data_IF_598191517320
#
_entry.id   IF_598191517320
#
_cell.length_a   1.000
_cell.length_b   1.000
_cell.length_c   1.000
_cell.angle_alpha   90.00
_cell.angle_beta   90.00
_cell.angle_gamma   90.00
#
_symmetry.space_group_name_H-M   'P 1'
#
loop_
_entity.id
_entity.type
_entity.pdbx_description
1 polymer ?
#
# COMPACT_ATOMS: atom_id res chain seq x y z
N UNK A 1 -10.77 -47.26 -63.30
CA UNK A 1 -12.44 -46.97 -62.99
C UNK A 1 -12.62 -46.08 -63.08
N UNK A 2 -13.91 -45.76 -64.10
CA UNK A 2 -14.64 -45.27 -64.41
C UNK A 2 -14.28 -43.66 -63.80
N UNK A 3 -14.74 -42.94 -64.92
CA UNK A 3 -15.32 -41.44 -65.78
C UNK A 3 -16.36 -41.29 -64.75
N UNK A 4 -16.15 -39.73 -64.80
CA UNK A 4 -17.85 -39.22 -65.26
C UNK A 4 -17.61 -37.57 -64.55
N UNK A 5 -17.28 -36.05 -65.54
CA UNK A 5 -17.85 -35.34 -66.35
C UNK A 5 -19.29 -34.46 -65.63
N UNK A 6 -18.90 -33.48 -66.09
CA UNK A 6 -19.43 -31.94 -65.84
C UNK A 6 -20.66 -32.16 -65.59
N UNK A 7 -21.76 -30.87 -64.47
CA UNK A 7 -22.51 -30.17 -64.98
C UNK A 7 -22.10 -28.69 -64.79
N UNK A 8 -22.07 -27.59 -65.57
CA UNK A 8 -22.74 -26.12 -65.03
C UNK A 8 -23.68 -26.16 -64.55
N UNK A 9 -23.69 -25.50 -63.54
CA UNK A 9 -25.41 -24.73 -63.61
C UNK A 9 -24.88 -23.22 -63.28
N UNK A 10 -24.93 -22.02 -64.45
CA UNK A 10 -24.59 -20.73 -63.97
C UNK A 10 -26.22 -20.70 -63.05
N UNK A 11 -26.05 -19.31 -62.17
CA UNK A 11 -26.88 -18.50 -61.89
C UNK A 11 -26.37 -17.34 -62.39
N UNK A 12 -27.11 -16.59 -63.01
CA UNK A 12 -26.44 -14.89 -62.72
C UNK A 12 -27.78 -14.36 -62.17
N UNK A 13 -27.75 -14.00 -61.39
CA UNK A 13 -28.87 -13.08 -60.87
C UNK A 13 -28.49 -11.49 -60.51
N UNK A 14 -28.45 -11.06 -61.39
CA UNK A 14 -27.94 -9.14 -61.32
C UNK A 14 -29.35 -8.69 -60.41
N UNK A 15 -29.08 -8.13 -59.55
CA UNK A 15 -30.18 -7.24 -58.66
C UNK A 15 -29.03 -5.84 -58.10
N UNK A 16 -29.09 -4.76 -58.90
CA UNK A 16 -28.70 -3.80 -58.39
C UNK A 16 -30.12 -3.33 -57.74
N UNK A 17 -30.04 -2.65 -56.39
CA UNK A 17 -30.34 -0.92 -56.17
C UNK A 17 -30.08 -0.85 -54.43
N UNK A 18 -29.36 -0.03 -54.29
CA UNK A 18 -29.35 1.09 -53.19
C UNK A 18 -29.93 0.70 -51.71
N UNK A 19 -28.50 0.91 -50.83
CA UNK A 19 -29.26 1.88 -49.71
C UNK A 19 -29.27 1.07 -48.60
N UNK A 20 -28.34 0.68 -47.69
CA UNK A 20 -28.33 1.60 -46.26
C UNK A 20 -27.17 1.44 -45.42
N UNK A 21 -26.78 3.03 -45.15
CA UNK A 21 -25.39 2.47 -44.22
C UNK A 21 -25.39 2.01 -43.01
N UNK A 22 -24.54 1.23 -42.75
CA UNK A 22 -24.27 0.22 -41.85
C UNK A 22 -23.05 -0.15 -41.71
N UNK A 23 -22.24 1.23 -41.13
CA UNK A 23 -20.72 0.73 -40.62
C UNK A 23 -21.01 0.23 -39.28
N UNK A 24 -20.89 -0.83 -39.17
CA UNK A 24 -21.03 -1.65 -37.62
C UNK A 24 -19.58 -1.07 -36.76
N UNK A 25 -19.65 0.56 -36.67
CA UNK A 25 -19.17 1.09 -35.17
C UNK A 25 -19.42 0.34 -34.19
N UNK A 26 -18.41 -0.54 -33.77
CA UNK A 26 -18.27 -0.96 -32.55
C UNK A 26 -18.06 0.11 -31.50
N UNK A 27 -19.42 0.03 -30.94
CA UNK A 27 -19.26 1.17 -29.71
C UNK A 27 -18.11 0.07 -28.47
N UNK A 28 -17.26 0.22 -28.71
CA UNK A 28 -16.38 0.30 -27.61
C UNK A 28 -16.68 1.26 -26.53
N UNK A 29 -18.01 1.50 -26.06
CA UNK A 29 -17.89 1.70 -24.85
C UNK A 29 -17.13 1.27 -24.14
N UNK A 30 -16.31 2.46 -23.56
CA UNK A 30 -15.00 2.40 -22.68
C UNK A 30 -15.70 1.90 -21.31
N UNK A 31 -15.81 0.70 -21.44
CA UNK A 31 -15.39 0.07 -20.08
C UNK A 31 -13.90 -0.21 -19.37
N UNK A 32 -13.71 1.48 -19.29
CA UNK A 32 -13.12 1.89 -18.08
C UNK A 32 -13.40 1.09 -16.86
N UNK A 33 -13.07 0.35 -16.90
CA UNK A 33 -13.19 -0.31 -15.31
C UNK A 33 -12.65 1.02 -14.71
N UNK A 34 -13.83 1.65 -13.90
CA UNK A 34 -13.97 2.31 -12.77
C UNK A 34 -12.45 1.62 -11.62
N UNK A 35 -11.36 1.52 -12.08
CA UNK A 35 -10.50 1.43 -10.63
C UNK A 35 -11.04 2.03 -9.44
N UNK A 36 -11.70 0.91 -8.18
CA UNK A 36 -12.61 2.21 -7.19
C UNK A 36 -11.48 2.71 -6.84
N UNK A 37 -11.50 3.51 -6.79
CA UNK A 37 -10.66 4.45 -5.97
C UNK A 37 -10.35 4.00 -4.25
N UNK A 38 -9.58 3.61 -4.15
CA UNK A 38 -9.24 2.82 -2.39
C UNK A 38 -10.47 3.73 -1.40
N UNK A 39 -11.53 3.05 -0.69
CA UNK A 39 -11.80 4.37 0.51
C UNK A 39 -10.46 4.54 1.31
N UNK A 40 -10.60 6.05 1.57
CA UNK A 40 -9.72 6.28 2.95
C UNK A 40 -10.05 5.17 3.84
N UNK A 41 -8.70 4.86 4.66
CA UNK A 41 -9.28 3.82 5.72
C UNK A 41 -9.16 4.79 6.68
N UNK A 42 -10.14 4.48 7.48
CA UNK A 42 -10.84 5.29 8.78
C UNK A 42 -9.75 5.70 9.74
N UNK A 43 -9.57 6.77 10.43
CA UNK A 43 -8.25 7.14 10.76
C UNK A 43 -8.18 6.67 12.31
N UNK A 44 -7.15 5.95 12.64
CA UNK A 44 -6.74 5.19 13.71
C UNK A 44 -6.02 6.36 14.85
N UNK A 45 -6.68 6.79 15.86
CA UNK A 45 -5.79 7.29 16.62
C UNK A 45 -4.64 7.30 17.12
N UNK A 46 -4.26 5.75 17.62
CA UNK A 46 -3.13 5.75 18.15
C UNK A 46 -2.13 5.38 17.24
N UNK A 47 -2.21 4.73 16.04
CA UNK A 47 -1.63 5.21 14.85
C UNK A 47 -0.92 6.27 14.57
N UNK A 48 -1.70 7.66 14.94
CA UNK A 48 -1.41 9.15 14.51
C UNK A 48 -0.47 9.44 15.21
N UNK A 49 -1.24 8.95 17.01
CA UNK A 49 0.32 9.64 18.15
C UNK A 49 1.28 8.74 17.88
N UNK A 50 1.18 7.78 17.14
CA UNK A 50 2.53 7.32 17.28
C UNK A 50 3.48 7.83 16.56
N UNK A 51 2.72 8.27 14.98
CA UNK A 51 3.70 8.53 14.31
C UNK A 51 3.98 10.20 14.27
N UNK A 52 3.55 10.76 15.03
CA UNK A 52 3.87 12.11 15.57
C UNK A 52 5.20 12.28 16.26
N UNK A 53 4.95 11.22 17.27
CA UNK A 53 6.73 10.75 17.95
C UNK A 53 7.60 10.36 17.13
N UNK A 54 7.43 9.53 15.99
CA UNK A 54 8.30 8.54 15.29
C UNK A 54 8.77 9.90 14.22
N UNK A 55 8.02 10.63 13.54
CA UNK A 55 8.52 11.65 12.73
C UNK A 55 9.09 12.76 13.32
N UNK A 56 8.82 13.16 14.50
CA UNK A 56 10.13 14.24 15.49
C UNK A 56 10.35 13.46 16.13
N UNK A 57 11.42 12.31 15.70
CA UNK A 57 12.81 11.46 15.67
C UNK A 57 13.82 11.29 15.10
N UNK A 58 12.47 10.70 14.20
CA UNK A 58 13.49 10.19 12.63
C UNK A 58 14.03 10.83 11.93
N UNK A 59 13.29 12.09 11.47
CA UNK A 59 13.91 13.21 10.28
C UNK A 59 14.63 14.25 10.86
N UNK A 60 14.85 14.28 12.13
CA UNK A 60 16.13 15.06 12.76
C UNK A 60 17.09 13.92 12.62
N UNK A 61 16.89 12.71 13.14
CA UNK A 61 17.97 11.86 13.01
C UNK A 61 18.96 11.96 11.89
N UNK A 62 17.61 11.88 10.65
CA UNK A 62 18.58 12.36 8.85
C UNK A 62 19.70 12.88 8.98
N UNK A 63 19.30 14.62 9.73
CA UNK A 63 19.99 16.03 9.32
C UNK A 63 21.56 14.87 10.96
N UNK A 64 21.40 14.30 11.25
CA UNK A 64 22.30 14.00 12.64
C UNK A 64 21.99 14.57 13.99
N UNK A 65 20.70 15.08 14.12
CA UNK A 65 20.35 15.82 15.18
C UNK A 65 19.19 14.08 16.04
N UNK A 66 20.57 13.56 17.00
CA UNK A 66 19.86 12.58 18.14
C UNK A 66 19.19 13.33 19.04
N UNK A 67 19.07 14.61 19.58
CA UNK A 67 19.06 14.90 20.74
C UNK A 67 16.89 14.81 20.88
N UNK A 68 16.11 14.87 19.83
CA UNK A 68 14.51 14.54 20.01
C UNK A 68 14.55 12.82 20.33
N UNK A 69 15.43 12.04 19.45
CA UNK A 69 15.62 10.62 19.74
C UNK A 69 15.55 10.05 21.07
N UNK A 70 16.90 10.83 21.84
CA UNK A 70 17.24 10.30 22.57
C UNK A 70 16.19 10.94 24.50
N UNK A 71 15.63 12.00 23.76
CA UNK A 71 14.48 12.55 24.90
C UNK A 71 12.85 11.79 25.00
N UNK A 72 13.17 11.28 23.67
CA UNK A 72 11.02 10.85 23.32
C UNK A 72 11.31 9.08 23.16
N UNK A 73 12.84 8.58 23.66
CA UNK A 73 12.39 7.51 23.03
C UNK A 73 11.48 6.62 24.21
N UNK A 74 11.20 6.78 25.22
CA UNK A 74 10.70 6.11 26.17
C UNK A 74 8.99 6.40 26.05
N UNK A 75 8.67 7.77 24.90
CA UNK A 75 7.27 8.41 24.69
C UNK A 75 6.72 6.89 23.29
N UNK A 76 8.06 6.99 22.77
CA UNK A 76 7.52 6.39 21.46
C UNK A 76 7.36 5.00 21.98
N UNK A 77 8.26 4.16 22.69
CA UNK A 77 8.09 2.75 22.84
C UNK A 77 6.61 2.59 23.90
N UNK A 78 5.78 3.61 25.04
CA UNK A 78 4.87 3.67 25.24
C UNK A 78 3.49 3.59 24.28
N UNK A 79 3.63 4.51 23.22
CA UNK A 79 2.92 4.85 22.20
C UNK A 79 2.80 3.74 20.69
N UNK A 80 3.67 2.80 20.57
CA UNK A 80 3.86 1.87 20.09
C UNK A 80 3.30 0.81 20.78
N UNK A 81 3.37 0.36 22.03
CA UNK A 81 2.70 -0.44 22.60
C UNK A 81 1.14 -0.26 22.52
N UNK A 82 0.75 1.32 23.24
CA UNK A 82 -1.04 1.23 22.92
C UNK A 82 -1.49 0.93 21.65
N UNK A 83 -0.40 1.41 20.67
CA UNK A 83 -1.10 0.75 19.08
C UNK A 83 -1.35 -0.11 19.02
N UNK A 84 0.05 -1.30 19.48
CA UNK A 84 -0.18 -2.86 19.08
C UNK A 84 -1.22 -3.30 19.96
N UNK A 85 -1.86 -2.65 20.95
CA UNK A 85 -3.04 -2.87 21.78
C UNK A 85 -4.38 -2.90 21.46
N UNK A 86 -4.51 -1.78 20.48
CA UNK A 86 -5.52 -0.84 20.03
C UNK A 86 -6.33 -1.32 19.07
N UNK A 87 -8.01 -1.45 18.92
CA UNK A 87 -8.59 -1.72 18.29
C UNK A 87 -8.34 -1.24 16.80
N UNK A 88 -7.93 -2.20 15.72
CA UNK A 88 -8.25 -1.77 14.37
C UNK A 88 -9.37 -1.07 13.59
N UNK A 89 -9.46 0.22 12.83
CA UNK A 89 -10.62 0.41 12.87
C UNK A 89 -11.36 -0.73 11.57
N UNK A 90 -12.54 0.03 11.12
CA UNK A 90 -13.15 -1.19 10.00
C UNK A 90 -12.57 -1.02 9.05
N UNK A 91 -11.94 -2.16 8.65
CA UNK A 91 -11.05 -2.17 7.03
C UNK A 91 -9.71 -2.63 7.03
N UNK A 92 -9.40 -2.57 8.15
CA UNK A 92 -7.88 -3.20 8.44
C UNK A 92 -7.91 -4.60 8.72
N UNK A 93 -7.03 -5.09 7.44
CA UNK A 93 -6.80 -6.87 8.39
C UNK A 93 -6.15 -6.71 9.75
N UNK A 94 -6.86 -7.36 10.68
CA UNK A 94 -6.25 -7.52 11.70
C UNK A 94 -5.50 -8.59 12.11
N UNK A 95 -5.53 -9.67 11.22
CA UNK A 95 -4.50 -10.75 10.90
C UNK A 95 -3.34 -10.55 10.81
N UNK A 96 -3.31 -9.65 9.22
CA UNK A 96 -1.95 -9.43 8.57
C UNK A 96 -0.99 -8.37 9.19
N UNK A 97 -2.02 -7.32 10.16
CA UNK A 97 -1.14 -6.08 11.01
C UNK A 97 -0.51 -6.57 12.11
N UNK A 98 -1.20 -7.87 12.80
CA UNK A 98 -0.83 -8.22 14.14
C UNK A 98 0.17 -8.58 14.45
N UNK A 99 1.08 -9.02 13.22
CA UNK A 99 2.68 -9.32 13.57
C UNK A 99 3.27 -8.75 13.53
N UNK A 100 3.04 -7.07 12.79
CA UNK A 100 3.73 -6.00 12.17
C UNK A 100 3.74 -4.98 13.86
N UNK A 101 2.58 -4.89 14.41
CA UNK A 101 2.24 -4.20 15.23
C UNK A 101 3.28 -4.71 16.65
N UNK A 102 3.56 -6.09 16.53
CA UNK A 102 4.40 -6.93 17.73
C UNK A 102 5.83 -6.55 17.45
N UNK A 103 5.85 -6.47 15.96
CA UNK A 103 7.62 -6.44 15.48
C UNK A 103 7.79 -4.80 16.08
N UNK A 104 6.77 -3.56 15.75
CA UNK A 104 6.98 -2.43 15.86
C UNK A 104 7.20 -2.29 17.45
N UNK A 105 6.39 -2.56 18.10
CA UNK A 105 6.85 -2.57 20.04
C UNK A 105 7.45 -2.81 20.17
N UNK A 106 8.24 -4.22 19.46
CA UNK A 106 9.56 -4.32 19.99
C UNK A 106 11.02 -3.46 19.53
N UNK A 107 10.53 -3.02 18.62
CA UNK A 107 11.46 -2.10 18.02
C UNK A 107 11.82 -1.09 18.56
N UNK A 108 10.55 -0.31 18.82
CA UNK A 108 10.50 0.75 19.80
C UNK A 108 11.24 0.72 21.26
N UNK A 109 10.73 -0.47 22.18
CA UNK A 109 11.58 -0.58 23.00
C UNK A 109 13.05 -0.73 23.20
N UNK A 110 13.57 -1.38 21.80
CA UNK A 110 15.15 -1.39 21.49
C UNK A 110 15.64 0.27 21.66
N UNK A 111 14.73 0.73 21.16
CA UNK A 111 15.22 2.15 20.69
C UNK A 111 15.47 2.66 22.32
N UNK A 112 14.48 2.73 23.42
CA UNK A 112 14.43 3.02 24.40
C UNK A 112 15.32 2.07 25.31
N UNK A 113 16.10 0.71 25.17
CA UNK A 113 16.96 0.51 25.99
C UNK A 113 18.23 1.09 24.98
N UNK A 114 18.34 1.27 24.01
CA UNK A 114 19.85 2.24 23.52
C UNK A 114 19.77 3.15 23.72
N UNK A 115 19.23 3.88 23.88
CA UNK A 115 19.26 5.39 24.57
C UNK A 115 19.29 5.65 26.39
N UNK A 116 18.74 4.14 26.83
CA UNK A 116 18.75 4.62 28.28
C UNK A 116 20.11 3.61 28.71
N UNK A 117 20.60 2.77 28.03
CA UNK A 117 22.07 2.75 28.00
C UNK A 117 23.11 3.46 27.79
N UNK A 118 22.66 4.38 26.85
CA UNK A 118 23.50 5.43 26.42
C UNK A 118 24.70 4.90 24.95
N UNK A 119 24.29 4.21 24.26
CA UNK A 119 24.45 3.03 23.20
C UNK A 119 25.28 4.05 22.57
N UNK A 120 26.00 3.85 21.28
CA UNK A 120 26.67 4.75 20.26
C UNK A 120 25.51 4.92 19.50
N UNK A 121 25.82 6.65 19.08
CA UNK A 121 24.92 7.16 17.88
C UNK A 121 24.53 6.26 16.93
N UNK A 122 25.43 5.16 16.46
CA UNK A 122 25.07 4.12 14.67
C UNK A 122 23.60 3.43 15.24
N UNK A 123 24.17 2.82 16.37
CA UNK A 123 23.31 1.88 16.84
C UNK A 123 22.15 2.19 17.12
N UNK A 124 22.02 3.21 17.53
CA UNK A 124 20.25 4.03 18.12
C UNK A 124 20.19 4.55 16.59
N UNK A 125 20.54 4.81 15.47
CA UNK A 125 20.18 5.20 14.14
C UNK A 125 20.03 4.01 13.44
N UNK A 126 20.45 2.55 13.41
CA UNK A 126 20.11 1.81 12.88
C UNK A 126 18.71 1.39 13.45
N UNK A 127 18.82 1.03 14.74
CA UNK A 127 17.49 0.77 15.54
C UNK A 127 15.97 1.71 15.13
N UNK A 128 16.28 3.00 14.93
CA UNK A 128 15.27 4.06 14.59
C UNK A 128 14.79 4.13 13.39
N UNK A 129 16.11 3.78 12.34
CA UNK A 129 15.34 2.96 11.14
C UNK A 129 14.51 2.16 10.78
N UNK A 130 15.06 0.88 11.43
CA UNK A 130 14.56 -0.03 11.20
C UNK A 130 13.13 0.17 12.07
N UNK A 131 12.67 0.54 13.43
CA UNK A 131 11.12 1.24 13.31
C UNK A 131 10.73 2.08 12.72
N UNK A 132 11.56 2.93 11.85
CA UNK A 132 10.41 3.59 11.32
C UNK A 132 10.27 2.79 9.49
N UNK A 133 11.10 1.86 9.33
CA UNK A 133 10.73 0.98 7.97
C UNK A 133 9.56 -0.08 8.30
N UNK A 134 9.43 -0.90 9.35
CA UNK A 134 8.14 -1.40 9.92
C UNK A 134 6.48 -0.43 10.15
N UNK A 135 7.29 0.57 10.63
CA UNK A 135 5.85 1.41 10.42
C UNK A 135 5.53 1.70 8.89
N UNK A 136 6.32 2.05 7.98
CA UNK A 136 5.67 2.02 6.55
C UNK A 136 5.12 0.71 6.13
N UNK A 137 5.67 -0.63 6.39
CA UNK A 137 5.09 -2.05 6.25
C UNK A 137 3.66 -2.18 6.50
N UNK A 138 3.30 -0.86 7.89
CA UNK A 138 1.71 -0.96 8.66
C UNK A 138 0.99 0.34 7.78
N UNK A 139 1.66 1.24 7.84
CA UNK A 139 1.13 2.74 7.74
C UNK A 139 1.23 3.39 6.17
N UNK A 140 1.95 2.66 5.35
CA UNK A 140 2.32 3.63 4.31
C UNK A 140 3.83 4.52 4.40
N UNK A 141 3.88 5.45 3.40
CA UNK A 141 4.88 6.37 3.58
C UNK A 141 4.39 7.45 4.57
N UNK A 142 5.06 8.11 5.31
CA UNK A 142 4.96 9.10 6.40
C UNK A 142 4.14 10.49 5.43
N UNK A 143 3.56 11.22 6.03
CA UNK A 143 2.89 12.25 5.26
C UNK A 143 2.32 13.60 5.94
#
# INVERSE_FOLDING_TARGET
MIRMRHLLTSFVALALALGAAGWAATDRATAQERAATPKPKATWKAQEEFHSVLAGTFHPMEDGNLEPTRKRADEMARKARMWSRSKPPKGYDAAKLRPLLVKLEREAAEVAKLVARQAADEDIKQALSKLHDTYHDIAGECR
#
